data_IF_929798897471
#
_entry.id   IF_929798897471
#
_cell.length_a   1.000
_cell.length_b   1.000
_cell.length_c   1.000
_cell.angle_alpha   90.00
_cell.angle_beta   90.00
_cell.angle_gamma   90.00
#
_symmetry.space_group_name_H-M   'P 1'
#
loop_
_entity.id
_entity.type
_entity.pdbx_description
1 polymer ?
#
# COMPACT_ATOMS: atom_id res chain seq x y z
N UNK A 1 -14.10 -4.61 39.37
CA UNK A 1 -15.04 -2.93 39.67
C UNK A 1 -14.85 -2.77 38.04
N UNK A 2 -16.47 -2.10 37.84
CA UNK A 2 -17.01 -2.05 36.71
C UNK A 2 -15.67 -0.90 35.74
N UNK A 3 -16.91 -1.71 34.08
CA UNK A 3 -16.09 -0.85 33.27
C UNK A 3 -16.50 0.42 33.25
N UNK A 4 -15.81 1.37 32.47
CA UNK A 4 -16.29 2.92 32.26
C UNK A 4 -15.81 2.96 30.33
N UNK A 5 -17.28 3.02 30.06
CA UNK A 5 -17.08 2.92 28.33
C UNK A 5 -16.40 4.66 28.15
N UNK A 6 -15.78 4.62 27.35
CA UNK A 6 -15.38 5.59 26.68
C UNK A 6 -16.35 6.02 25.44
N UNK A 7 -17.04 6.83 26.11
CA UNK A 7 -18.59 7.38 25.34
C UNK A 7 -17.75 8.35 24.80
N UNK A 8 -18.02 8.20 23.05
CA UNK A 8 -17.64 9.48 22.41
C UNK A 8 -16.46 9.12 21.97
N UNK A 9 -15.85 8.37 21.39
CA UNK A 9 -14.88 8.28 19.94
C UNK A 9 -16.19 9.06 18.94
N UNK A 10 -15.81 10.71 18.85
CA UNK A 10 -16.05 11.10 17.31
C UNK A 10 -14.90 10.69 16.61
N UNK A 11 -14.85 10.12 15.60
CA UNK A 11 -14.19 9.85 14.50
C UNK A 11 -14.31 11.31 13.76
N UNK A 12 -13.67 12.20 14.28
CA UNK A 12 -13.62 13.77 13.51
C UNK A 12 -13.12 13.10 12.57
N UNK A 13 -13.54 13.60 10.79
CA UNK A 13 -13.20 13.59 10.06
C UNK A 13 -11.92 14.75 9.91
N UNK A 14 -10.21 13.87 10.13
CA UNK A 14 -9.68 14.95 10.47
C UNK A 14 -8.37 14.40 9.01
N UNK A 15 -8.85 15.03 8.10
CA UNK A 15 -7.99 15.39 6.81
C UNK A 15 -6.17 15.69 7.29
N UNK A 16 -5.15 14.79 7.37
CA UNK A 16 -3.95 14.93 8.04
C UNK A 16 -3.40 15.22 9.75
N UNK A 17 -3.61 14.36 10.75
CA UNK A 17 -3.31 14.20 11.61
C UNK A 17 -2.00 13.76 11.59
N UNK A 18 -0.88 14.44 10.62
CA UNK A 18 0.59 14.03 10.36
C UNK A 18 1.76 15.04 11.73
N UNK A 19 0.97 16.56 12.02
CA UNK A 19 1.50 16.77 13.30
C UNK A 19 0.85 17.19 14.96
N UNK A 20 1.90 16.51 15.88
CA UNK A 20 1.07 17.04 17.28
C UNK A 20 0.62 16.27 17.99
N UNK A 21 1.06 14.87 17.90
CA UNK A 21 0.11 14.12 18.92
C UNK A 21 1.75 12.93 20.20
N UNK A 22 1.06 13.02 21.44
CA UNK A 22 2.30 12.49 22.41
C UNK A 22 2.32 11.00 22.05
N UNK A 23 2.80 10.09 22.82
CA UNK A 23 3.56 8.59 22.51
C UNK A 23 2.26 7.78 22.34
N UNK A 24 1.09 7.94 22.82
CA UNK A 24 0.28 6.92 22.76
C UNK A 24 -0.59 6.91 21.24
N UNK A 25 -1.07 8.56 21.28
CA UNK A 25 -1.79 8.89 19.70
C UNK A 25 -0.80 8.73 18.77
N UNK A 26 0.24 8.32 18.79
CA UNK A 26 1.49 7.93 17.65
C UNK A 26 1.07 6.82 17.60
N UNK A 27 0.93 5.92 18.56
CA UNK A 27 0.35 4.27 17.97
C UNK A 27 -0.63 4.48 17.15
N UNK A 28 -2.02 5.16 17.63
CA UNK A 28 -3.31 5.30 16.84
C UNK A 28 -3.05 6.20 15.57
N UNK A 29 -2.33 6.95 15.44
CA UNK A 29 -2.14 7.68 14.17
C UNK A 29 -1.16 6.35 12.75
N UNK A 30 -0.13 5.46 13.76
CA UNK A 30 -0.21 4.52 12.99
C UNK A 30 -0.93 3.49 12.47
N UNK A 31 -1.82 3.23 13.14
CA UNK A 31 -2.67 2.34 12.99
C UNK A 31 -3.93 2.86 11.86
N UNK A 32 -3.90 4.15 12.00
CA UNK A 32 -5.16 4.86 11.01
C UNK A 32 -4.57 5.19 10.09
N UNK A 33 -3.39 5.30 9.74
CA UNK A 33 -2.25 5.00 8.53
C UNK A 33 -2.28 3.79 7.71
N UNK A 34 -2.41 2.89 8.61
CA UNK A 34 -2.22 1.01 7.64
C UNK A 34 -3.59 0.93 7.31
N UNK A 35 -4.53 1.39 8.40
CA UNK A 35 -6.07 0.53 7.79
C UNK A 35 -6.20 1.40 6.84
N UNK A 36 -5.89 3.19 6.21
CA UNK A 36 -6.41 3.40 5.22
C UNK A 36 -5.18 3.96 3.76
N UNK A 37 -3.99 3.28 3.98
CA UNK A 37 -3.30 3.43 3.06
C UNK A 37 -2.90 1.82 2.34
N UNK A 38 -2.62 2.13 1.15
CA UNK A 38 -1.99 0.79 0.56
C UNK A 38 -0.87 0.88 -0.14
N UNK A 39 0.00 0.25 -0.14
CA UNK A 39 1.92 0.45 -0.83
C UNK A 39 1.86 -0.71 -1.85
N UNK A 40 2.11 -0.32 -2.74
CA UNK A 40 2.40 -1.38 -4.46
C UNK A 40 3.00 -0.69 -5.58
N UNK A 41 3.30 -1.18 -6.20
CA UNK A 41 3.87 -1.48 -7.28
C UNK A 41 3.08 -1.69 -8.81
N UNK A 42 3.38 -0.85 -9.80
CA UNK A 42 2.85 -1.03 -11.57
C UNK A 42 4.03 -2.35 -11.73
N UNK A 43 3.00 -2.85 -12.54
CA UNK A 43 3.80 -3.65 -13.79
C UNK A 43 2.64 -3.27 -15.05
N UNK A 44 3.46 -3.32 -15.92
CA UNK A 44 3.04 -3.00 -17.59
C UNK A 44 3.36 -4.59 -18.06
N UNK A 45 1.96 -5.18 -18.62
CA UNK A 45 2.28 -6.68 -18.59
C UNK A 45 1.43 -6.80 -20.08
N UNK A 46 1.64 -7.19 -21.18
CA UNK A 46 0.66 -7.26 -22.46
C UNK A 46 -0.32 -6.22 -22.62
N UNK A 47 0.23 -5.07 -22.49
CA UNK A 47 -0.67 -3.86 -22.78
C UNK A 47 -1.67 -3.75 -21.51
N UNK A 48 -1.33 -4.68 -20.41
CA UNK A 48 -2.48 -4.08 -19.62
C UNK A 48 -1.49 -4.03 -18.42
N UNK A 49 -2.28 -2.84 -17.24
CA UNK A 49 -1.77 -2.43 -15.92
C UNK A 49 -2.18 -3.21 -14.91
N UNK A 50 -1.29 -3.68 -14.56
CA UNK A 50 -1.55 -4.58 -12.66
C UNK A 50 -0.69 -3.64 -11.86
N UNK A 51 -1.58 -3.50 -10.66
CA UNK A 51 -1.19 -2.82 -9.34
C UNK A 51 -1.01 -4.18 -7.85
N UNK A 52 0.35 -4.31 -8.01
CA UNK A 52 0.53 -5.66 -6.86
C UNK A 52 0.69 -4.65 -5.84
N UNK A 53 -0.18 -5.32 -4.75
CA UNK A 53 -0.21 -5.30 -3.21
C UNK A 53 0.77 -5.15 -1.94
N UNK A 54 1.93 -4.89 -2.25
CA UNK A 54 3.13 -5.34 -1.13
C UNK A 54 2.43 -6.33 -0.11
N UNK A 55 1.17 -5.62 0.75
CA UNK A 55 0.56 -6.68 1.80
C UNK A 55 0.25 -7.97 1.26
N UNK A 56 0.32 -8.41 -0.13
CA UNK A 56 0.04 -9.54 -0.44
C UNK A 56 1.38 -10.29 -1.08
N UNK A 57 2.45 -9.88 -0.89
CA UNK A 57 3.63 -10.75 -1.01
C UNK A 57 4.37 -10.84 0.41
N UNK A 58 3.96 -11.73 1.02
CA UNK A 58 5.21 -11.70 2.40
C UNK A 58 6.51 -11.17 2.57
N UNK A 59 7.44 -11.60 1.47
CA UNK A 59 8.70 -10.80 1.40
C UNK A 59 9.05 -9.71 1.54
N UNK A 60 7.93 -9.31 1.55
CA UNK A 60 7.78 -7.38 1.67
C UNK A 60 7.01 -6.89 2.11
N UNK A 61 6.54 -7.43 3.54
CA UNK A 61 5.91 -6.90 4.82
C UNK A 61 6.43 -5.61 5.91
N UNK A 62 7.52 -5.60 5.84
CA UNK A 62 8.18 -4.41 6.23
C UNK A 62 8.57 -3.47 5.97
N UNK A 63 8.45 -3.60 4.46
CA UNK A 63 8.83 -2.46 3.62
C UNK A 63 6.99 -1.61 3.11
N UNK A 64 6.01 -2.70 3.19
CA UNK A 64 5.11 -2.48 2.95
C UNK A 64 3.98 -1.77 4.38
N UNK A 65 4.59 -2.14 5.57
CA UNK A 65 4.88 -1.04 6.86
C UNK A 65 5.74 0.08 6.76
N UNK A 66 6.62 0.39 6.38
CA UNK A 66 7.57 1.19 6.42
C UNK A 66 6.57 2.18 5.78
N UNK A 67 6.52 1.93 4.21
CA UNK A 67 5.61 2.85 3.34
C UNK A 67 4.36 3.46 3.73
N UNK A 68 3.52 2.88 4.33
CA UNK A 68 2.42 3.08 5.09
C UNK A 68 2.42 4.37 5.56
N UNK A 69 3.13 3.84 6.81
CA UNK A 69 3.79 5.09 7.83
C UNK A 69 3.91 6.43 7.55
N UNK A 70 5.17 6.16 6.72
CA UNK A 70 6.15 7.15 5.85
C UNK A 70 6.43 6.91 5.03
N UNK A 71 6.25 7.20 3.82
CA UNK A 71 6.19 7.28 2.32
C UNK A 71 7.47 8.28 2.81
N UNK A 72 8.15 8.09 1.38
CA UNK A 72 9.48 9.22 1.04
C UNK A 72 10.02 8.74 -0.60
N UNK A 73 10.62 9.58 -0.96
CA UNK A 73 10.93 9.27 -2.54
C UNK A 73 12.13 8.65 -2.38
N UNK A 74 12.88 9.10 -0.89
CA UNK A 74 14.13 7.89 -1.12
C UNK A 74 13.72 6.25 -0.62
N UNK A 75 12.78 6.22 -0.21
CA UNK A 75 11.84 4.77 0.37
C UNK A 75 11.59 4.20 -0.63
N UNK A 76 10.90 5.15 -1.41
CA UNK A 76 10.29 4.76 -2.61
C UNK A 76 11.20 4.51 -3.67
N UNK A 77 12.63 4.96 -3.99
CA UNK A 77 13.25 4.47 -4.62
C UNK A 77 14.21 3.35 -3.97
N UNK A 78 14.62 3.55 -2.61
CA UNK A 78 15.00 1.82 -2.37
C UNK A 78 14.10 0.90 -2.68
N UNK A 79 13.17 1.08 -2.16
CA UNK A 79 12.19 -0.47 -2.00
C UNK A 79 12.01 -0.77 -3.39
N UNK A 80 11.59 0.25 -4.43
CA UNK A 80 12.15 0.17 -5.99
C UNK A 80 13.06 -0.80 -6.88
N UNK A 81 14.77 -0.48 -6.23
CA UNK A 81 15.50 -1.08 -6.25
C UNK A 81 15.43 -2.27 -5.33
N UNK A 82 15.06 -2.94 -4.54
CA UNK A 82 14.60 -4.21 -3.90
C UNK A 82 13.85 -5.11 -4.93
N UNK A 83 12.58 -4.46 -5.28
CA UNK A 83 11.36 -4.99 -6.25
C UNK A 83 12.24 -5.40 -7.35
N UNK A 84 12.83 -4.48 -8.01
CA UNK A 84 13.73 -4.95 -9.48
C UNK A 84 14.75 -5.81 -9.06
N UNK A 85 15.58 -6.29 -8.18
CA UNK A 85 16.30 -7.09 -8.05
C UNK A 85 15.56 -8.52 -7.92
N UNK A 86 14.43 -8.92 -7.31
CA UNK A 86 13.38 -9.87 -7.60
C UNK A 86 12.82 -10.57 -9.07
N UNK A 87 13.16 -11.66 -9.16
CA UNK A 87 12.30 -12.28 -10.17
C UNK A 87 10.55 -12.33 -10.10
N UNK A 88 9.93 -11.84 -10.87
CA UNK A 88 8.29 -11.70 -10.88
C UNK A 88 7.84 -12.47 -12.05
N UNK A 89 6.75 -13.58 -11.61
CA UNK A 89 6.47 -14.72 -12.99
C UNK A 89 4.86 -14.07 -12.68
N UNK A 90 4.25 -13.96 -14.14
CA UNK A 90 2.91 -13.38 -14.12
C UNK A 90 2.19 -15.10 -14.56
N UNK A 91 1.16 -15.60 -13.78
CA UNK A 91 -0.10 -16.57 -13.75
C UNK A 91 -0.78 -16.04 -14.78
N UNK A 92 -1.14 -17.09 -15.89
CA UNK A 92 -2.18 -16.51 -17.24
C UNK A 92 -3.89 -17.42 -16.44
N UNK A 93 -3.60 -17.98 -15.24
CA UNK A 93 -4.86 -18.74 -14.90
C UNK A 93 -5.86 -17.68 -13.77
N UNK A 94 -4.64 -17.21 -13.30
CA UNK A 94 -5.01 -16.01 -11.95
C UNK A 94 -5.15 -14.68 -11.99
N UNK A 95 -4.58 -14.35 -13.55
CA UNK A 95 -4.38 -12.93 -13.80
C UNK A 95 -3.24 -12.25 -12.97
N UNK A 96 -2.66 -13.06 -12.02
CA UNK A 96 -1.63 -12.20 -10.97
C UNK A 96 -0.12 -12.57 -11.05
N UNK A 97 0.65 -11.77 -10.41
CA UNK A 97 1.97 -11.56 -10.45
C UNK A 97 2.52 -11.90 -9.11
N UNK A 98 3.14 -13.25 -9.17
CA UNK A 98 4.00 -13.27 -7.80
C UNK A 98 5.89 -13.48 -7.87
N UNK A 99 6.19 -13.83 -6.74
CA UNK A 99 7.74 -13.98 -6.71
C UNK A 99 8.01 -15.25 -7.03
N UNK A 100 6.83 -16.35 -6.83
CA UNK A 100 7.71 -17.46 -6.98
C UNK A 100 6.39 -18.35 -8.34
N UNK A 101 6.48 -19.04 -9.36
CA UNK A 101 6.24 -19.73 -10.55
C UNK A 101 5.04 -20.69 -9.60
N UNK A 102 3.57 -20.19 -9.59
CA UNK A 102 2.56 -21.27 -8.93
C UNK A 102 1.73 -21.93 -10.12
N UNK A 103 1.98 -21.82 -11.21
CA UNK A 103 1.27 -22.55 -12.58
C UNK A 103 2.64 -23.20 -13.30
N UNK A 104 2.85 -24.09 -13.82
CA UNK A 104 3.60 -24.58 -14.96
C UNK A 104 3.94 -23.34 -15.94
N UNK A 105 2.59 -22.59 -17.06
CA UNK A 105 2.78 -22.06 -17.41
C UNK A 105 3.05 -20.69 -17.17
N UNK A 106 3.82 -20.49 -15.71
CA UNK A 106 4.31 -19.01 -15.00
C UNK A 106 5.65 -18.55 -15.98
N UNK A 107 4.97 -17.22 -16.55
CA UNK A 107 5.54 -16.47 -17.53
C UNK A 107 6.54 -15.52 -16.42
N UNK A 108 8.10 -15.71 -16.90
CA UNK A 108 8.99 -14.60 -16.70
C UNK A 108 8.67 -12.80 -16.88
N UNK A 109 8.45 -11.80 -15.84
CA UNK A 109 8.79 -10.92 -16.38
C UNK A 109 9.88 -10.26 -16.16
N UNK A 110 9.69 -8.80 -16.77
CA UNK A 110 11.03 -8.50 -17.40
C UNK A 110 10.83 -7.12 -16.21
N UNK A 111 12.02 -7.05 -15.42
CA UNK A 111 11.95 -5.87 -14.26
C UNK A 111 11.71 -4.52 -15.08
N UNK A 112 11.88 -4.47 -16.28
CA UNK A 112 11.39 -3.39 -17.01
C UNK A 112 10.44 -2.36 -17.24
N UNK A 113 9.73 -3.70 -16.85
CA UNK A 113 7.98 -3.60 -17.06
C UNK A 113 7.19 -2.96 -15.56
N UNK A 114 8.47 -2.89 -14.73
CA UNK A 114 8.28 -2.57 -13.04
C UNK A 114 7.90 -0.94 -13.27
N UNK A 115 6.99 -0.07 -13.65
CA UNK A 115 7.07 1.08 -13.92
C UNK A 115 7.37 1.94 -12.77
N UNK A 116 6.35 2.39 -11.89
CA UNK A 116 6.50 2.63 -10.06
C UNK A 116 5.78 1.99 -8.99
N UNK A 117 6.29 2.44 -7.97
CA UNK A 117 6.06 2.43 -6.80
C UNK A 117 4.75 3.67 -6.21
N UNK A 118 4.18 3.18 -5.30
CA UNK A 118 3.43 4.26 -4.99
C UNK A 118 2.39 4.03 -3.59
N UNK A 119 1.88 4.86 -2.97
CA UNK A 119 1.57 4.59 -1.93
C UNK A 119 0.18 5.24 -1.81
N UNK A 120 -1.08 4.65 -1.95
CA UNK A 120 -2.33 5.26 -1.94
C UNK A 120 -3.48 5.05 -0.74
N UNK A 121 -3.84 6.21 -0.64
CA UNK A 121 -4.93 6.60 0.62
C UNK A 121 -6.49 6.12 -0.34
N UNK A 122 -7.03 4.96 0.80
CA UNK A 122 -8.71 4.99 0.25
C UNK A 122 -8.82 5.82 1.31
N UNK A 123 -9.91 6.84 0.17
CA UNK A 123 -10.92 7.42 0.59
C UNK A 123 -12.48 7.44 0.33
N UNK A 124 -13.21 6.69 1.39
CA UNK A 124 -14.62 6.50 1.60
C UNK A 124 -15.67 7.74 0.89
N UNK A 125 -16.17 8.28 -0.26
CA UNK A 125 -17.49 8.95 -0.26
C UNK A 125 -18.36 8.51 0.10
N UNK A 126 -19.09 9.18 1.34
CA UNK A 126 -19.71 9.04 1.79
C UNK A 126 -21.60 9.27 0.64
N UNK A 127 -21.00 10.36 0.18
CA UNK A 127 -22.05 10.63 -0.33
C UNK A 127 -22.80 10.28 -1.67
N UNK A 128 -21.14 9.00 -2.41
CA UNK A 128 -21.80 8.83 -3.98
C UNK A 128 -21.39 6.98 -3.22
N UNK A 129 -21.01 6.71 -2.01
CA UNK A 129 -20.87 5.46 -1.60
C UNK A 129 -19.48 4.39 -2.25
N UNK A 130 -18.85 5.59 -3.13
CA UNK A 130 -17.62 5.20 -3.25
C UNK A 130 -16.59 5.41 -2.78
N UNK A 131 -15.36 3.74 -3.21
CA UNK A 131 -13.93 4.27 -2.61
C UNK A 131 -12.86 4.40 -3.86
N UNK A 132 -12.25 5.66 -3.53
CA UNK A 132 -11.44 6.36 -3.97
C UNK A 132 -10.28 6.20 -3.98
N UNK A 133 -8.89 6.38 -4.57
CA UNK A 133 -7.82 5.93 -4.71
C UNK A 133 -6.90 7.52 -4.37
N UNK A 134 -6.33 7.86 -3.77
CA UNK A 134 -5.85 8.89 -3.71
C UNK A 134 -3.84 8.98 -3.46
N UNK A 135 -3.37 9.12 -4.58
CA UNK A 135 -1.89 8.78 -4.47
C UNK A 135 -1.12 10.05 -3.37
N UNK A 136 -0.65 9.77 -2.24
CA UNK A 136 -0.19 10.46 -1.22
C UNK A 136 0.90 11.49 -1.27
N UNK A 137 1.61 11.25 -2.95
CA UNK A 137 2.56 12.11 -2.85
C UNK A 137 2.38 12.95 -4.14
N UNK A 138 1.26 12.97 -4.89
CA UNK A 138 0.57 13.96 -5.90
C UNK A 138 0.11 15.11 -5.08
N UNK A 139 0.26 15.39 -4.10
CA UNK A 139 0.02 16.84 -3.35
C UNK A 139 1.00 18.19 -3.29
N UNK A 140 1.21 18.44 -4.38
CA UNK A 140 2.01 20.05 -5.00
C UNK A 140 0.47 20.90 -5.81
#
# INVERSE_FOLDING_TARGET
MLFFFARNIYLVQSKGLDSWMGGGMRMFGKIDKMLYRVAGFEVTYNSKKYFINLRSVPEFEDEDVALRILPSDDRLKEISKKIKSKKWFFNPEKENITLKPTSVNSLLIDNALITKIEVLTVDFDAKTKEIKLKDINYAN
#
